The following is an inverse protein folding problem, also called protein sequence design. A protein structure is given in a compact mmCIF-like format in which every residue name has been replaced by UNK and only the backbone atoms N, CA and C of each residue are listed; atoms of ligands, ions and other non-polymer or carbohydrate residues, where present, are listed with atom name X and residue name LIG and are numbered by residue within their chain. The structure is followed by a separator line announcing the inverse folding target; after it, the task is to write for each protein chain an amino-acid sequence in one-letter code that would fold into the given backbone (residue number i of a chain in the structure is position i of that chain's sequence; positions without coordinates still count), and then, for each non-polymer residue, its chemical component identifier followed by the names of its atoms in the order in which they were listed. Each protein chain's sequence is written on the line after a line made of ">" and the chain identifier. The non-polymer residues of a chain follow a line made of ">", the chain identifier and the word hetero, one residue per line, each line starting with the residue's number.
data_IF_201411067913
#
_entry.id   IF_201411067913
#
_cell.length_a   1.000
_cell.length_b   1.000
_cell.length_c   1.000
_cell.angle_alpha   90.00
_cell.angle_beta   90.00
_cell.angle_gamma   90.00
#
_symmetry.space_group_name_H-M   'P 1'
#
loop_
_entity.id
_entity.type
_entity.pdbx_description
1 polymer ?
#
# COMPACT_ATOMS: atom_id res chain seq x y z
N UNK A 1 22.58 3.12 -20.40
CA UNK A 1 22.92 1.57 -19.43
C UNK A 1 21.91 2.12 -18.19
N UNK A 2 21.72 2.95 -17.04
CA UNK A 2 20.56 3.02 -16.12
C UNK A 2 19.14 2.90 -16.70
N UNK A 3 18.84 3.64 -17.27
CA UNK A 3 17.17 3.23 -17.88
C UNK A 3 16.98 2.05 -18.52
N UNK A 4 17.78 1.17 -19.12
CA UNK A 4 17.40 -0.13 -19.80
C UNK A 4 17.66 -0.99 -18.71
N UNK A 5 18.50 -0.22 -17.21
CA UNK A 5 18.19 -1.71 -15.97
C UNK A 5 16.99 -1.16 -15.44
N UNK A 6 16.66 -0.25 -14.92
CA UNK A 6 15.71 0.04 -14.25
C UNK A 6 14.12 -0.31 -15.18
N UNK A 7 14.33 -0.11 -16.74
CA UNK A 7 13.05 -1.26 -17.36
C UNK A 7 13.17 -2.62 -17.15
N UNK A 8 14.26 -3.13 -17.02
CA UNK A 8 14.52 -4.58 -17.07
C UNK A 8 14.11 -4.66 -14.83
N UNK A 9 14.28 -3.80 -14.41
CA UNK A 9 13.84 -4.43 -13.28
C UNK A 9 11.98 -3.74 -13.29
N UNK A 10 11.82 -3.14 -13.96
CA UNK A 10 10.12 -3.05 -13.83
C UNK A 10 9.31 -4.55 -14.70
N UNK A 11 10.70 -4.97 -15.25
CA UNK A 11 9.94 -5.84 -15.98
C UNK A 11 9.58 -7.00 -15.20
N UNK A 12 11.13 -7.58 -14.23
CA UNK A 12 11.42 -8.12 -13.08
C UNK A 12 10.25 -8.47 -12.47
N UNK A 13 9.69 -7.07 -11.92
CA UNK A 13 8.73 -6.53 -10.66
C UNK A 13 7.37 -7.26 -11.35
N UNK A 14 7.27 -7.05 -12.64
CA UNK A 14 5.83 -7.62 -13.67
C UNK A 14 5.81 -9.25 -13.17
N UNK A 15 7.08 -9.35 -13.62
CA UNK A 15 7.02 -10.81 -13.04
C UNK A 15 7.01 -11.49 -12.15
N UNK A 16 7.70 -11.23 -10.96
CA UNK A 16 7.21 -11.05 -9.76
C UNK A 16 6.17 -11.30 -9.34
N UNK A 17 5.07 -9.86 -9.77
CA UNK A 17 3.40 -9.69 -9.65
C UNK A 17 2.54 -11.20 -9.88
N UNK A 18 3.18 -11.37 -11.40
CA UNK A 18 2.45 -12.37 -11.80
C UNK A 18 3.07 -14.36 -11.89
N UNK A 19 4.16 -14.18 -11.06
CA UNK A 19 4.73 -15.45 -10.65
C UNK A 19 3.81 -16.11 -9.99
N UNK A 20 3.19 -15.78 -8.80
CA UNK A 20 1.98 -16.70 -8.27
C UNK A 20 0.72 -17.70 -8.86
N UNK A 21 0.90 -17.34 -10.05
CA UNK A 21 -0.02 -18.53 -11.67
C UNK A 21 1.02 -19.44 -11.72
N UNK A 22 2.06 -19.23 -11.34
CA UNK A 22 3.42 -20.44 -12.53
C UNK A 22 4.04 -21.11 -11.14
N UNK A 23 4.30 -20.85 -10.53
CA UNK A 23 4.37 -21.82 -9.38
C UNK A 23 6.12 -21.64 -9.02
N UNK A 24 6.73 -20.74 -9.98
CA UNK A 24 8.25 -20.74 -10.46
C UNK A 24 8.38 -19.28 -9.48
N UNK A 25 9.90 -19.05 -9.78
CA UNK A 25 10.52 -17.96 -9.49
C UNK A 25 11.20 -17.32 -8.49
N UNK A 26 11.30 -18.15 -6.80
CA UNK A 26 11.95 -18.02 -5.78
C UNK A 26 12.70 -16.89 -5.77
N UNK A 27 13.85 -16.51 -6.59
CA UNK A 27 14.61 -16.05 -7.09
C UNK A 27 14.30 -14.66 -7.40
N UNK A 28 13.09 -14.04 -8.22
CA UNK A 28 12.99 -12.65 -8.38
C UNK A 28 12.81 -11.76 -7.61
N UNK A 29 12.54 -11.93 -6.51
CA UNK A 29 12.80 -10.64 -5.76
C UNK A 29 14.34 -10.41 -5.72
N UNK A 30 15.22 -10.93 -5.63
CA UNK A 30 16.46 -10.64 -5.50
C UNK A 30 17.08 -10.33 -6.97
N UNK A 31 16.62 -10.94 -8.20
CA UNK A 31 16.79 -10.58 -9.78
C UNK A 31 16.52 -8.90 -9.45
N UNK A 32 15.17 -8.77 -9.26
CA UNK A 32 14.72 -7.54 -8.99
C UNK A 32 15.66 -6.35 -8.12
N UNK A 33 15.97 -6.65 -6.97
CA UNK A 33 16.78 -6.04 -6.31
C UNK A 33 18.39 -5.86 -7.30
N UNK A 34 18.69 -6.66 -7.53
CA UNK A 34 19.94 -6.60 -8.52
C UNK A 34 20.03 -5.42 -9.28
N UNK A 35 18.96 -5.44 -10.08
CA UNK A 35 18.82 -4.83 -11.15
C UNK A 35 18.72 -3.61 -10.72
N UNK A 36 17.27 -3.11 -9.99
CA UNK A 36 17.42 -1.46 -9.56
C UNK A 36 18.52 -0.93 -8.62
N UNK A 37 19.24 -1.82 -7.94
CA UNK A 37 20.83 -1.26 -7.36
C UNK A 37 22.14 -0.83 -8.53
N UNK A 38 22.12 -1.81 -9.62
CA UNK A 38 23.03 -1.58 -10.65
C UNK A 38 22.39 -0.03 -11.06
N UNK A 39 21.29 -0.30 -11.53
CA UNK A 39 20.45 1.00 -12.50
C UNK A 39 21.04 1.79 -11.48
N UNK A 40 20.68 1.44 -10.02
CA UNK A 40 21.27 3.59 -9.08
C UNK A 40 22.33 3.64 -9.02
N UNK A 41 23.36 2.59 -9.14
CA UNK A 41 24.73 3.04 -9.63
C UNK A 41 25.45 3.66 -10.13
N UNK A 42 24.63 3.32 -11.45
CA UNK A 42 25.13 3.38 -13.64
C UNK A 42 24.17 5.18 -13.04
N UNK A 43 23.29 5.22 -12.64
CA UNK A 43 22.58 6.95 -12.09
C UNK A 43 23.67 7.92 -11.86
N UNK A 44 23.42 9.18 -12.30
CA UNK A 44 24.08 10.24 -11.59
C UNK A 44 24.51 10.14 -9.93
N UNK A 45 25.34 10.47 -9.65
CA UNK A 45 25.24 10.33 -7.76
C UNK A 45 24.18 11.23 -7.03
N UNK A 46 23.64 12.23 -7.83
CA UNK A 46 22.30 13.24 -7.65
C UNK A 46 21.36 12.55 -7.73
N UNK A 47 21.28 11.26 -8.15
CA UNK A 47 20.11 10.59 -8.52
C UNK A 47 19.00 10.62 -7.06
N UNK A 48 19.65 10.10 -5.81
CA UNK A 48 19.28 9.87 -4.73
C UNK A 48 18.09 10.76 -4.47
N UNK A 49 18.08 12.08 -4.79
CA UNK A 49 17.21 13.69 -4.38
C UNK A 49 16.06 13.32 -5.42
N UNK A 50 16.37 12.71 -6.36
CA UNK A 50 15.30 12.88 -7.75
C UNK A 50 14.40 11.30 -7.15
N UNK A 51 13.08 11.76 -7.38
CA UNK A 51 12.11 10.67 -7.25
C UNK A 51 12.37 9.18 -7.70
N UNK A 52 13.09 9.29 -8.68
CA UNK A 52 13.27 7.85 -9.65
C UNK A 52 14.99 7.47 -8.63
N UNK A 53 15.59 7.93 -8.46
CA UNK A 53 16.61 6.97 -7.91
C UNK A 53 16.42 7.18 -6.18
N UNK A 54 15.75 7.48 -5.83
CA UNK A 54 15.16 7.25 -4.35
C UNK A 54 14.10 5.77 -4.24
N UNK A 55 13.53 5.65 -5.23
CA UNK A 55 12.39 4.86 -5.56
C UNK A 55 13.25 3.26 -6.01
N UNK A 56 14.80 3.52 -6.50
CA UNK A 56 15.28 2.43 -7.39
C UNK A 56 16.20 1.64 -5.82
N UNK A 57 16.29 2.68 -4.97
CA UNK A 57 16.74 1.95 -3.33
C UNK A 57 16.08 1.74 -2.81
N UNK A 58 14.76 2.21 -2.67
CA UNK A 58 13.72 1.55 -1.80
C UNK A 58 13.14 0.22 -2.05
N UNK A 59 13.06 -0.23 -3.74
CA UNK A 59 12.61 -0.70 -4.49
C UNK A 59 13.58 -2.16 -4.17
N UNK A 60 15.48 -1.55 -3.93
CA UNK A 60 16.36 -2.59 -4.17
C UNK A 60 16.28 -3.46 -2.37
N UNK A 61 16.21 -2.37 -1.65
CA UNK A 61 15.84 -3.00 -0.30
C UNK A 61 14.93 -3.44 -0.19
N UNK A 62 13.81 -3.42 -0.46
CA UNK A 62 12.49 -4.10 0.23
C UNK A 62 12.33 -5.59 -0.84
N UNK A 63 12.68 -5.46 -1.74
CA UNK A 63 13.06 -6.86 -2.75
C UNK A 63 13.82 -8.09 -1.80
N UNK A 64 15.43 -6.95 -1.60
CA UNK A 64 16.00 -8.29 -0.27
C UNK A 64 15.83 -8.66 0.71
N UNK A 65 14.83 -8.12 1.27
CA UNK A 65 14.06 -7.98 2.50
C UNK A 65 13.20 -9.51 2.54
N UNK A 66 12.44 -9.01 1.02
CA UNK A 66 11.54 -9.91 0.80
C UNK A 66 12.15 -11.54 0.22
N UNK A 67 12.69 -11.32 -0.28
CA UNK A 67 13.86 -12.45 -0.55
C UNK A 67 14.21 -13.36 0.37
N UNK A 68 14.79 -12.39 1.45
CA UNK A 68 15.04 -13.10 2.98
C UNK A 68 13.95 -13.76 3.67
N UNK A 69 12.79 -13.13 3.69
CA UNK A 69 11.77 -13.89 4.42
C UNK A 69 11.46 -14.79 3.50
N UNK A 70 10.81 -15.39 2.26
CA UNK A 70 11.32 -15.88 1.81
C UNK A 70 12.15 -17.66 1.68
N UNK A 71 13.76 -17.18 1.65
CA UNK A 71 14.41 -18.09 2.18
C UNK A 71 13.77 -18.09 3.26
N UNK A 72 13.54 -18.07 4.84
CA UNK A 72 13.47 -18.25 5.68
C UNK A 72 12.22 -18.76 5.91
N UNK A 73 11.37 -19.35 4.64
CA UNK A 73 10.39 -20.28 4.41
C UNK A 73 8.92 -19.67 4.65
N UNK A 74 8.65 -18.34 4.51
CA UNK A 74 7.44 -18.00 3.96
C UNK A 74 6.96 -17.86 2.97
N UNK A 75 5.38 -18.09 3.23
CA UNK A 75 4.52 -18.02 1.97
C UNK A 75 5.00 -17.19 0.74
N UNK A 76 5.81 -17.63 -0.33
CA UNK A 76 6.67 -17.49 -1.92
C UNK A 76 5.59 -16.38 -3.01
N UNK A 77 4.48 -17.33 -2.59
CA UNK A 77 3.28 -16.80 -3.69
C UNK A 77 2.82 -15.18 -3.31
N UNK A 78 2.81 -15.44 -1.89
CA UNK A 78 2.12 -14.25 -1.29
C UNK A 78 3.24 -12.95 -1.25
N UNK A 79 4.57 -12.87 -1.38
CA UNK A 79 5.49 -12.40 -1.22
C UNK A 79 5.71 -12.20 -2.47
N UNK A 80 5.79 -12.91 -3.34
CA UNK A 80 6.05 -12.37 -4.65
C UNK A 80 4.61 -11.58 -5.17
N UNK A 81 3.63 -12.08 -5.25
CA UNK A 81 2.36 -11.67 -5.56
C UNK A 81 2.44 -9.99 -5.68
N UNK A 82 2.21 -9.78 -4.01
CA UNK A 82 1.89 -8.35 -3.27
C UNK A 82 2.93 -8.04 -3.25
N UNK A 83 4.11 -8.09 -3.12
CA UNK A 83 5.64 -7.48 -3.15
C UNK A 83 5.72 -6.90 -4.44
N UNK A 84 5.55 -7.87 -6.05
CA UNK A 84 6.13 -7.76 -6.76
C UNK A 84 5.22 -6.47 -7.29
N UNK A 85 3.76 -6.76 -6.68
CA UNK A 85 2.63 -5.39 -7.41
C UNK A 85 3.30 -4.14 -6.69
N UNK A 86 3.79 -4.19 -5.35
CA UNK A 86 4.20 -2.68 -4.54
C UNK A 86 5.35 -2.26 -5.75
N UNK A 87 6.27 -3.08 -6.25
CA UNK A 87 7.29 -2.89 -7.02
C UNK A 87 6.84 -1.89 -7.84
N UNK A 88 5.93 -2.96 -8.54
CA UNK A 88 5.64 -2.54 -10.28
C UNK A 88 5.31 -0.73 -10.13
N UNK A 89 4.14 -0.94 -8.90
CA UNK A 89 3.50 0.39 -8.94
C UNK A 89 4.58 1.50 -8.32
N UNK A 90 5.52 1.76 -7.80
CA UNK A 90 6.69 2.26 -6.83
C UNK A 90 7.34 2.55 -8.38
N UNK A 91 8.01 1.30 -8.95
CA UNK A 91 8.62 2.38 -10.07
C UNK A 91 7.64 2.67 -10.97
N UNK A 92 6.79 2.78 -11.51
CA UNK A 92 5.86 3.19 -12.62
C UNK A 92 5.03 4.61 -12.09
N UNK A 93 5.45 4.78 -10.66
CA UNK A 93 4.84 6.46 -10.36
C UNK A 93 6.14 7.09 -9.88
N UNK A 94 7.22 6.41 -9.70
CA UNK A 94 7.76 7.35 -9.31
C UNK A 94 9.26 7.26 -9.96
N UNK A 95 9.65 6.87 -11.10
CA UNK A 95 10.67 6.43 -11.94
C UNK A 95 10.29 7.46 -13.25
N UNK A 96 11.25 8.73 -13.73
CA UNK A 96 10.72 9.28 -14.70
C UNK A 96 10.48 8.62 -15.83
N UNK A 97 9.72 9.47 -16.71
CA UNK A 97 9.74 8.59 -17.98
C UNK A 97 10.91 8.99 -19.06
N UNK A 98 11.49 10.31 -18.91
CA UNK A 98 12.42 10.93 -19.59
C UNK A 98 13.79 10.29 -18.72
N UNK A 99 14.29 9.59 -17.61
CA UNK A 99 14.93 9.36 -17.21
C UNK A 99 15.64 9.91 -16.11
N UNK A 100 16.59 9.26 -15.50
CA UNK A 100 17.11 10.76 -14.29
C UNK A 100 18.15 11.48 -14.64
N UNK A 101 18.28 12.30 -14.80
CA UNK A 101 19.21 13.45 -15.39
C UNK A 101 20.01 13.87 -14.13
N UNK A 102 20.89 14.94 -14.64
CA UNK A 102 21.67 15.44 -13.71
C UNK A 102 21.10 16.57 -12.90
N UNK A 103 21.10 17.21 -11.64
CA UNK A 103 20.29 18.11 -11.35
C UNK A 103 21.56 19.26 -11.50
N UNK A 104 20.84 21.02 -10.94
CA UNK A 104 21.75 21.65 -11.36
C UNK A 104 22.49 22.22 -9.97
N UNK A 105 21.90 21.38 -9.22
CA UNK A 105 21.78 21.46 -7.62
C UNK A 105 22.95 20.72 -6.75
N UNK A 106 23.80 21.67 -6.47
CA UNK A 106 24.91 20.80 -5.92
C UNK A 106 25.00 20.77 -4.27
N UNK A 107 24.85 19.03 -3.99
CA UNK A 107 24.26 18.58 -2.65
C UNK A 107 25.28 18.33 -1.99
N UNK A 108 25.45 18.62 -0.80
CA UNK A 108 26.09 18.38 0.57
C UNK A 108 26.51 16.67 1.02
N UNK A 109 27.49 16.26 1.58
CA UNK A 109 27.68 14.97 1.84
C UNK A 109 26.70 14.59 2.40
N UNK A 110 26.54 15.59 3.59
CA UNK A 110 25.24 15.18 4.53
C UNK A 110 23.63 14.82 3.94
N UNK A 111 23.45 15.69 3.32
CA UNK A 111 21.58 15.65 2.36
C UNK A 111 21.99 14.23 1.93
N UNK A 112 23.38 14.11 1.07
CA UNK A 112 23.53 12.22 0.41
C UNK A 112 22.94 11.35 1.36
N UNK A 113 23.39 11.49 2.30
CA UNK A 113 23.14 10.47 3.20
C UNK A 113 21.97 10.31 4.02
N UNK A 114 21.77 11.27 4.12
CA UNK A 114 20.02 11.61 5.06
C UNK A 114 18.96 11.28 4.14
N UNK A 115 19.49 11.29 2.32
CA UNK A 115 18.29 11.16 1.65
C UNK A 115 18.69 9.43 0.73
N UNK A 116 19.59 9.23 1.45
CA UNK A 116 20.09 7.59 1.08
C UNK A 116 19.51 6.68 2.37
N UNK A 117 19.15 7.39 3.68
CA UNK A 117 18.77 6.85 4.38
C UNK A 117 17.59 6.48 4.89
N UNK A 118 16.52 7.35 4.32
CA UNK A 118 15.52 8.30 3.74
C UNK A 118 14.65 6.69 3.51
N UNK A 119 15.66 6.76 2.07
CA UNK A 119 14.74 5.55 0.90
C UNK A 119 15.17 3.64 1.64
N UNK A 120 16.55 3.87 2.41
CA UNK A 120 16.74 2.37 2.89
C UNK A 120 15.77 2.35 4.03
N UNK A 121 15.28 3.54 5.11
CA UNK A 121 14.07 2.62 6.10
C UNK A 121 12.52 2.95 5.26
N UNK A 122 12.59 3.27 4.22
CA UNK A 122 11.19 3.18 3.22
C UNK A 122 11.53 1.83 3.05
N UNK A 123 12.21 1.40 2.49
CA UNK A 123 12.11 -0.24 1.82
C UNK A 123 12.17 -1.18 2.86
N UNK A 124 12.62 -1.07 4.35
CA UNK A 124 12.14 -1.60 5.35
C UNK A 124 11.03 -1.72 5.56
N UNK A 125 10.46 -0.45 6.05
CA UNK A 125 9.41 -0.04 6.34
C UNK A 125 8.06 -1.08 5.29
N UNK A 126 8.24 -0.78 4.09
CA UNK A 126 6.89 -1.56 2.98
C UNK A 126 7.81 -3.09 3.58
N UNK A 127 8.45 -3.76 3.42
CA UNK A 127 9.05 -5.30 3.43
C UNK A 127 8.48 -5.54 4.76
N UNK A 128 8.20 -5.37 5.94
CA UNK A 128 7.86 -5.52 7.00
C UNK A 128 6.56 -5.35 7.63
N UNK A 129 5.61 -3.75 6.28
CA UNK A 129 4.21 -3.94 6.54
C UNK A 129 3.48 -5.41 5.54
N UNK A 130 4.22 -5.31 4.37
CA UNK A 130 3.96 -6.71 3.68
C UNK A 130 4.20 -7.99 4.70
N UNK A 131 5.07 -8.15 5.62
CA UNK A 131 5.36 -8.75 6.52
C UNK A 131 4.45 -9.17 7.24
N UNK A 132 3.94 -7.95 8.09
CA UNK A 132 2.82 -8.46 9.20
C UNK A 132 1.52 -8.41 8.44
N UNK A 133 1.22 -8.06 7.16
CA UNK A 133 -0.16 -8.40 6.22
C UNK A 133 -0.64 -9.72 6.36
N UNK A 134 1.02 -10.57 6.07
CA UNK A 134 0.85 -12.22 6.26
C UNK A 134 0.56 -12.85 7.47
N UNK A 135 1.32 -12.16 8.57
CA UNK A 135 1.75 -12.87 9.66
C UNK A 135 1.84 -11.58 10.76
N UNK A 136 1.07 -11.16 11.72
CA UNK A 136 1.19 -9.91 12.58
C UNK A 136 2.02 -10.29 13.22
N UNK A 137 2.92 -9.27 13.62
CA UNK A 137 4.18 -9.02 14.77
C UNK A 137 3.98 -8.19 15.38
N UNK A 138 3.43 -7.89 16.66
CA UNK A 138 3.17 -6.87 17.49
C UNK A 138 4.89 -5.96 17.85
N UNK A 139 5.65 -6.70 17.95
CA UNK A 139 6.79 -6.17 18.50
C UNK A 139 7.36 -5.65 17.25
N UNK A 140 7.79 -6.01 15.96
CA UNK A 140 7.82 -5.23 14.50
C UNK A 140 7.35 -4.42 14.16
N UNK A 141 5.64 -4.45 14.65
CA UNK A 141 4.89 -3.16 14.40
C UNK A 141 4.83 -2.12 15.35
N UNK A 142 5.21 -2.12 16.58
CA UNK A 142 5.57 -0.73 17.26
C UNK A 142 6.80 0.10 16.65
N UNK A 143 8.12 -0.96 16.15
CA UNK A 143 9.08 -0.15 15.59
C UNK A 143 8.61 0.32 14.12
N UNK A 144 7.66 -0.54 13.32
CA UNK A 144 7.09 0.34 12.03
C UNK A 144 6.24 1.81 12.80
N UNK A 145 5.33 1.90 13.58
CA UNK A 145 4.66 2.79 14.03
C UNK A 145 5.63 4.16 14.43
N UNK A 146 7.12 4.01 15.45
CA UNK A 146 8.15 4.67 15.37
C UNK A 146 9.11 4.52 14.39
N UNK A 147 9.40 4.00 13.33
CA UNK A 147 9.80 4.57 12.18
C UNK A 147 9.31 5.37 11.54
N UNK A 148 7.96 5.07 11.00
CA UNK A 148 7.02 6.32 10.47
C UNK A 148 7.13 7.63 10.64
N UNK A 149 6.89 7.41 12.36
CA UNK A 149 6.60 8.84 13.09
C UNK A 149 7.96 9.63 12.64
N UNK A 150 9.03 8.51 13.17
CA UNK A 150 10.71 9.59 13.20
C UNK A 150 10.15 10.27 11.15
N UNK A 151 10.07 8.90 10.79
CA UNK A 151 10.28 9.54 9.18
C UNK A 151 8.92 10.72 8.43
N UNK A 152 8.16 11.40 9.48
CA UNK A 152 7.21 12.13 9.31
C UNK A 152 7.91 13.54 9.90
N UNK A 153 8.42 13.25 10.99
CA UNK A 153 8.51 14.43 11.31
C UNK A 153 10.24 14.77 11.66
N UNK A 154 11.13 14.12 10.72
CA UNK A 154 12.43 14.53 10.34
C UNK A 154 12.76 14.31 8.64
N UNK A 155 11.65 13.39 8.45
CA UNK A 155 12.00 13.67 6.76
C UNK A 155 11.13 14.20 6.03
N UNK A 156 9.89 14.76 6.58
CA UNK A 156 9.11 15.94 5.24
C UNK A 156 8.07 14.55 4.83
N UNK A 157 8.11 13.17 5.14
CA UNK A 157 7.01 12.37 4.23
C UNK A 157 6.02 12.26 3.88
N UNK A 158 5.42 13.69 4.86
CA UNK A 158 4.22 14.41 4.11
C UNK A 158 4.03 14.99 3.05
N UNK A 159 5.44 15.70 2.61
CA UNK A 159 5.52 16.57 1.34
C UNK A 159 5.31 15.52 0.35
N UNK A 160 5.88 14.63 0.61
CA UNK A 160 5.98 13.09 -0.88
C UNK A 160 5.21 12.71 -0.99
N UNK A 161 3.73 12.91 -1.99
CA UNK A 161 2.60 12.23 -1.47
C UNK A 161 2.28 11.10 -2.41
N UNK A 162 3.00 10.89 -3.20
CA UNK A 162 3.41 9.30 -3.96
C UNK A 162 3.64 8.57 -2.66
N UNK A 163 4.94 8.44 -1.89
CA UNK A 163 5.31 8.08 -0.87
C UNK A 163 4.66 7.83 0.14
N UNK A 164 3.76 8.86 0.42
CA UNK A 164 2.85 8.79 1.58
C UNK A 164 1.93 8.20 0.89
N UNK A 165 0.92 7.84 -0.21
CA UNK A 165 -0.21 7.14 -0.76
C UNK A 165 0.46 5.66 -0.55
N UNK A 166 1.31 5.16 -1.07
CA UNK A 166 1.82 3.94 -0.88
C UNK A 166 2.16 3.27 0.82
N UNK A 167 2.81 4.30 1.88
CA UNK A 167 2.86 4.07 2.67
C UNK A 167 1.77 3.61 3.62
N UNK A 168 0.42 4.62 3.54
CA UNK A 168 -0.61 4.91 4.23
C UNK A 168 -1.31 3.12 3.87
N UNK A 169 -1.11 3.14 2.79
CA UNK A 169 -2.05 1.75 1.91
C UNK A 169 -1.48 0.71 2.46
N UNK A 170 -0.08 0.27 2.49
CA UNK A 170 0.31 -0.26 3.32
C UNK A 170 -0.05 -0.73 5.01
N UNK A 171 0.52 0.73 5.27
CA UNK A 171 0.07 0.51 6.55
C UNK A 171 -1.96 -0.37 6.93
N UNK A 172 -2.51 0.40 5.89
CA UNK A 172 -3.88 -0.41 6.28
C UNK A 172 -3.84 -1.80 5.77
N UNK A 173 -3.18 -2.37 5.06
CA UNK A 173 -3.24 -3.61 4.89
C UNK A 173 -2.21 -4.51 5.87
N UNK A 174 -0.84 -4.05 6.18
CA UNK A 174 -0.16 -4.41 7.07
C UNK A 174 -0.65 -4.40 8.86
N UNK A 175 -1.83 -3.74 8.97
CA UNK A 175 -2.37 -3.61 10.30
C UNK A 175 -3.75 -4.29 10.58
N UNK A 176 -4.38 -4.74 9.22
CA UNK A 176 -5.11 -5.24 9.11
C UNK A 176 -5.98 -6.49 9.64
N UNK A 177 -4.47 -7.38 10.00
CA UNK A 177 -4.78 -8.90 10.63
C UNK A 177 -4.95 -8.41 12.60
N UNK A 178 -4.04 -7.76 12.52
CA UNK A 178 -4.16 -7.29 14.15
C UNK A 178 -5.88 -6.67 14.45
N UNK A 179 -6.92 -6.26 13.80
CA UNK A 179 -7.86 -6.09 13.90
C UNK A 179 -9.02 -7.30 13.49
N UNK A 180 -8.36 -7.95 12.64
CA UNK A 180 -9.58 -9.19 12.81
C UNK A 180 -9.25 -10.16 13.48
N UNK A 181 -8.00 -10.17 14.29
CA UNK A 181 -7.78 -11.41 15.13
C UNK A 181 -8.41 -10.54 16.78
N UNK A 182 -8.39 -9.54 16.91
CA UNK A 182 -8.63 -9.07 17.95
C UNK A 182 -10.70 -8.88 18.44
N UNK A 183 -10.97 -8.86 17.09
CA UNK A 183 -12.55 -8.55 16.79
C UNK A 183 -13.48 -9.67 16.61
N UNK A 184 -12.57 -10.66 15.69
CA UNK A 184 -13.13 -12.40 15.31
C UNK A 184 -13.90 -13.03 16.70
N UNK A 185 -13.07 -12.74 17.81
CA UNK A 185 -13.63 -13.95 18.63
C UNK A 185 -14.69 -13.18 19.93
N UNK A 186 -14.82 -11.76 19.43
CA UNK A 186 -16.21 -11.34 20.16
C UNK A 186 -17.15 -10.90 19.16
N UNK A 187 -17.53 -11.00 18.25
CA UNK A 187 -18.46 -11.17 17.57
C UNK A 187 -18.99 -12.85 17.24
N UNK A 188 -20.47 -12.88 17.28
CA UNK A 188 -21.18 -14.05 17.31
C UNK A 188 -21.27 -14.49 16.37
N UNK A 189 -21.71 -16.06 16.33
CA UNK A 189 -21.90 -16.66 15.28
C UNK A 189 -23.51 -16.28 14.31
N UNK A 190 -23.75 -15.58 14.79
CA UNK A 190 -25.40 -14.71 15.06
C UNK A 190 -26.13 -14.53 13.46
N UNK A 191 -27.29 -13.98 13.34
CA UNK A 191 -28.31 -13.64 12.54
C UNK A 191 -27.87 -12.20 12.29
N UNK A 192 -27.84 -11.40 11.08
CA UNK A 192 -27.56 -9.80 10.67
C UNK A 192 -25.76 -9.85 10.26
N UNK A 193 -25.60 -10.80 9.91
CA UNK A 193 -24.16 -10.79 8.94
C UNK A 193 -24.33 -10.05 7.82
N UNK A 194 -25.21 -10.24 6.86
CA UNK A 194 -25.34 -9.61 5.81
C UNK A 194 -25.62 -8.16 5.89
N UNK A 195 -26.59 -7.69 6.46
CA UNK A 195 -26.81 -6.34 6.95
C UNK A 195 -25.99 -5.92 7.69
N UNK A 196 -24.97 -6.11 8.37
CA UNK A 196 -23.83 -5.79 8.87
C UNK A 196 -22.82 -4.97 8.15
N UNK A 197 -22.94 -6.16 7.07
CA UNK A 197 -21.56 -5.74 6.21
C UNK A 197 -22.26 -4.59 5.01
N UNK A 198 -23.57 -4.75 4.87
CA UNK A 198 -24.76 -3.90 3.78
C UNK A 198 -24.28 -2.34 4.03
N UNK A 199 -24.90 -2.48 5.85
CA UNK A 199 -24.77 -0.70 6.53
C UNK A 199 -23.46 -0.19 6.65
N UNK A 200 -22.04 -0.85 6.58
CA UNK A 200 -20.75 -0.49 6.95
C UNK A 200 -20.09 -0.27 5.72
N UNK A 201 -20.60 -1.18 4.45
CA UNK A 201 -20.26 -0.64 3.10
C UNK A 201 -20.82 0.65 2.70
N UNK A 202 -22.10 0.68 2.75
CA UNK A 202 -22.85 2.13 2.84
C UNK A 202 -22.40 3.54 3.22
N UNK A 203 -22.31 3.05 4.83
CA UNK A 203 -21.59 4.12 5.66
C UNK A 203 -20.39 4.15 5.09
N UNK A 204 -19.83 3.23 4.50
CA UNK A 204 -17.88 3.43 4.64
C UNK A 204 -18.31 4.57 3.04
N UNK A 205 -19.14 4.43 1.90
CA UNK A 205 -19.05 5.12 1.24
C UNK A 205 -19.12 6.34 1.23
N UNK A 206 -20.36 6.71 2.13
CA UNK A 206 -20.30 7.88 2.47
C UNK A 206 -19.38 8.71 2.84
N UNK A 207 -18.74 8.08 3.76
CA UNK A 207 -17.52 9.05 4.38
C UNK A 207 -16.24 9.31 3.60
N UNK A 208 -16.37 7.97 2.64
CA UNK A 208 -15.34 8.22 1.79
C UNK A 208 -15.44 9.62 0.62
N UNK A 209 -16.48 9.57 0.29
CA UNK A 209 -17.46 11.17 -0.63
C UNK A 209 -17.19 11.86 -0.21
N UNK A 210 -17.85 12.34 1.23
CA UNK A 210 -17.84 13.15 1.98
C UNK A 210 -16.16 13.82 2.51
N UNK A 211 -15.48 13.12 2.91
CA UNK A 211 -13.97 13.53 3.23
C UNK A 211 -13.49 13.77 2.09
N UNK A 212 -13.53 13.05 0.94
CA UNK A 212 -12.81 13.47 -0.48
C UNK A 212 -13.07 14.61 -1.00
N UNK A 213 -14.51 14.73 -0.76
CA UNK A 213 -14.85 15.99 -1.38
C UNK A 213 -14.70 17.52 -0.77
N UNK A 214 -14.49 17.37 0.69
CA UNK A 214 -14.29 18.04 1.96
C UNK A 214 -12.49 18.84 1.54
N UNK A 215 -11.41 17.56 1.23
CA UNK A 215 -10.05 17.73 0.84
C UNK A 215 -9.87 18.28 -0.42
N UNK A 216 -10.82 17.50 -1.61
CA UNK A 216 -10.36 18.15 -2.98
C UNK A 216 -10.99 19.37 -3.29
N UNK A 217 -12.41 19.85 -2.29
CA UNK A 217 -12.87 21.50 -3.05
C UNK A 217 -11.53 22.32 -2.10
N UNK A 218 -10.43 22.10 -1.49
CA UNK A 218 -9.48 22.27 -1.11
C UNK A 218 -8.27 23.01 -2.22
N UNK A 219 -8.30 21.87 -2.91
CA UNK A 219 -7.37 22.04 -4.12
C UNK A 219 -7.34 22.93 -5.24
N UNK A 220 -6.87 24.02 -5.39
CA UNK A 220 -6.63 25.29 -5.51
C UNK A 220 -6.74 25.12 -7.54
N UNK A 221 -7.06 24.05 -8.08
CA UNK A 221 -7.03 23.83 -9.31
C UNK A 221 -8.25 23.36 -9.74
N UNK A 222 -9.02 22.63 -8.36
CA UNK A 222 -10.09 22.15 -8.46
C UNK A 222 -11.40 23.36 -8.41
N UNK A 223 -10.90 24.32 -6.90
CA UNK A 223 -11.90 24.97 -6.28
C UNK A 223 -13.43 24.11 -5.55
N UNK A 224 -14.27 24.95 -5.04
CA UNK A 224 -15.59 24.71 -4.54
C UNK A 224 -16.82 24.30 -5.92
N UNK A 225 -17.86 23.49 -5.34
CA UNK A 225 -18.64 23.43 -6.60
C UNK A 225 -18.77 22.44 -7.07
N UNK A 226 -19.80 22.19 -8.24
CA UNK A 226 -19.58 20.83 -9.53
C UNK A 226 -18.70 20.28 -9.65
N UNK A 227 -17.29 20.78 -10.15
CA UNK A 227 -15.85 20.57 -9.91
C UNK A 227 -15.25 19.50 -9.23
N UNK A 228 -15.53 20.22 -7.71
CA UNK A 228 -15.28 18.92 -6.72
C UNK A 228 -16.17 18.08 -6.50
N UNK A 229 -17.43 18.16 -6.65
CA UNK A 229 -18.26 16.75 -6.53
C UNK A 229 -17.83 15.81 -7.50
N UNK A 230 -17.73 16.31 -8.82
CA UNK A 230 -17.60 15.01 -10.22
C UNK A 230 -15.75 14.24 -9.72
N UNK A 231 -14.96 14.89 -9.01
CA UNK A 231 -13.42 14.68 -9.03
C UNK A 231 -14.02 13.66 -7.49
N UNK A 232 -14.88 14.00 -6.30
CA UNK A 232 -14.94 13.41 -5.40
C UNK A 232 -15.21 11.80 -5.65
N UNK A 233 -16.40 12.09 -6.89
CA UNK A 233 -17.33 10.99 -6.84
C UNK A 233 -16.64 10.44 -8.07
N UNK A 234 -16.26 10.34 -8.72
CA UNK A 234 -15.25 9.53 -9.66
C UNK A 234 -13.79 9.09 -8.70
N UNK A 235 -13.23 9.66 -7.72
CA UNK A 235 -12.30 8.68 -7.00
C UNK A 235 -13.10 7.87 -5.86
N UNK A 236 -14.44 7.79 -5.76
CA UNK A 236 -15.27 6.98 -4.71
C UNK A 236 -15.86 5.79 -5.41
N UNK A 237 -15.82 6.32 -7.02
CA UNK A 237 -16.18 5.52 -7.44
C UNK A 237 -14.96 4.21 -7.38
N UNK A 238 -13.90 4.62 -7.62
CA UNK A 238 -12.87 3.76 -8.27
C UNK A 238 -12.12 3.34 -6.89
N UNK A 239 -12.37 3.77 -5.95
CA UNK A 239 -11.96 3.04 -4.53
C UNK A 239 -13.10 1.73 -4.24
N UNK A 240 -14.32 2.69 -4.18
CA UNK A 240 -15.67 1.59 -4.03
C UNK A 240 -15.55 0.10 -5.09
N UNK A 241 -15.03 0.58 -6.35
CA UNK A 241 -15.18 -0.47 -7.36
C UNK A 241 -14.22 -1.48 -6.82
N UNK A 242 -12.78 -0.96 -6.60
CA UNK A 242 -11.92 -2.03 -6.03
C UNK A 242 -12.38 -2.56 -5.16
N UNK A 243 -12.95 -2.02 -4.03
CA UNK A 243 -13.70 -2.72 -2.28
C UNK A 243 -14.33 -3.43 -2.82
N UNK A 244 -15.39 -3.64 -3.63
CA UNK A 244 -16.67 -4.66 -4.67
C UNK A 244 -15.83 -6.06 -5.35
N UNK A 245 -14.96 -5.53 -5.87
CA UNK A 245 -13.87 -6.17 -6.67
C UNK A 245 -13.66 -7.36 -5.60
N UNK A 246 -12.52 -6.53 -4.79
CA UNK A 246 -12.17 -7.62 -3.60
C UNK A 246 -13.19 -8.22 -2.40
N UNK A 247 -14.28 -8.21 -2.70
CA UNK A 247 -15.40 -9.13 -2.42
C UNK A 247 -15.51 -10.27 -3.11
N UNK A 248 -15.81 -10.35 -3.82
CA UNK A 248 -16.07 -11.23 -4.74
C UNK A 248 -13.90 -12.69 -4.96
N UNK A 249 -13.05 -12.06 -4.29
CA UNK A 249 -12.18 -12.87 -4.24
C UNK A 249 -12.13 -14.19 -3.35
N UNK A 250 -13.10 -14.34 -2.39
CA UNK A 250 -13.32 -15.78 -1.57
C UNK A 250 -14.18 -16.70 -2.54
N UNK A 251 -14.97 -16.44 -3.88
CA UNK A 251 -15.29 -16.94 -4.45
C UNK A 251 -14.38 -17.74 -5.88
N UNK A 252 -13.43 -16.84 -5.74
CA UNK A 252 -11.77 -17.36 -6.49
C UNK A 252 -11.02 -18.36 -5.65
N UNK A 253 -11.57 -18.25 -4.61
CA UNK A 253 -10.66 -19.73 -3.58
C UNK A 253 -9.41 -18.55 -2.81
N UNK A 254 -9.49 -17.54 -2.96
CA UNK A 254 -8.20 -16.73 -2.35
C UNK A 254 -8.90 -16.16 -1.01
N UNK A 255 -9.66 -16.87 0.18
CA UNK A 255 -9.65 -16.45 1.44
C UNK A 255 -10.31 -17.48 2.46
N UNK A 256 -9.57 -17.81 3.52
CA UNK A 256 -10.01 -18.97 4.25
C UNK A 256 -10.67 -18.19 5.67
N UNK A 257 -10.55 -16.58 5.24
CA UNK A 257 -11.12 -15.90 7.09
C UNK A 257 -12.55 -16.17 7.24
N UNK A 258 -12.63 -16.10 8.96
CA UNK A 258 -14.24 -15.82 9.07
C UNK A 258 -15.35 -15.03 8.15
N UNK A 259 -14.97 -14.13 7.55
CA UNK A 259 -15.74 -13.66 7.13
C UNK A 259 -14.96 -13.15 5.88
N UNK A 260 -14.90 -13.69 4.76
CA UNK A 260 -14.39 -13.48 3.54
C UNK A 260 -14.67 -12.48 2.65
N UNK A 261 -15.65 -12.32 2.71
CA UNK A 261 -16.52 -10.94 1.80
C UNK A 261 -16.01 -9.53 2.64
N UNK A 262 -15.95 -9.67 3.80
CA UNK A 262 -15.68 -8.33 4.60
C UNK A 262 -14.34 -8.03 4.62
N UNK A 263 -13.29 -9.22 4.62
CA UNK A 263 -11.93 -9.13 4.18
C UNK A 263 -11.79 -8.75 3.29
N UNK A 264 -12.12 -9.32 1.81
CA UNK A 264 -11.62 -8.73 0.42
C UNK A 264 -12.52 -7.36 0.94
N UNK A 265 -13.32 -6.83 0.85
CA UNK A 265 -13.59 -5.55 1.21
C UNK A 265 -12.39 -4.87 1.61
N UNK A 266 -12.00 -4.90 2.86
CA UNK A 266 -11.36 -3.87 3.48
C UNK A 266 -10.08 -4.19 3.04
N UNK A 267 -9.46 -5.35 2.21
CA UNK A 267 -8.23 -5.33 1.46
C UNK A 267 -8.42 -4.68 0.15
N UNK A 268 -9.23 -4.58 -0.53
CA UNK A 268 -9.50 -3.82 -1.91
C UNK A 268 -9.64 -2.56 -1.63
N UNK A 269 -10.34 -1.96 -0.50
CA UNK A 269 -10.49 -0.36 -0.45
C UNK A 269 -8.86 0.07 0.04
N UNK A 270 -7.80 -0.72 0.55
CA UNK A 270 -6.50 -0.70 1.08
C UNK A 270 -5.47 -0.70 0.00
N UNK A 271 -5.83 -1.70 -0.46
CA UNK A 271 -4.85 -1.44 -1.92
C UNK A 271 -4.97 0.02 -2.78
N UNK A 272 -6.67 0.37 -2.66
CA UNK A 272 -7.18 1.14 -3.93
C UNK A 272 -6.14 2.49 -3.95
N UNK A 273 -5.86 2.97 -3.54
CA UNK A 273 -5.01 4.01 -3.64
C UNK A 273 -3.90 3.77 -4.43
N UNK A 274 -3.12 2.92 -3.92
CA UNK A 274 -1.92 2.45 -4.87
C UNK A 274 -2.45 2.31 -6.24
N UNK A 275 -3.46 1.70 -6.85
CA UNK A 275 -3.84 1.47 -8.07
C UNK A 275 -3.83 3.02 -8.61
N UNK A 276 -4.81 4.07 -7.75
CA UNK A 276 -5.54 5.21 -8.34
C UNK A 276 -3.84 5.95 -8.59
N UNK A 277 -2.98 6.01 -7.81
CA UNK A 277 -2.27 6.88 -7.59
C UNK A 277 -1.19 6.87 -9.13
N UNK A 278 -1.34 5.79 -10.11
CA UNK A 278 -1.03 6.02 -11.71
C UNK A 278 -1.75 6.35 -12.27
N UNK A 279 -3.06 7.02 -11.89
CA UNK A 279 -3.86 7.79 -12.60
C UNK A 279 -3.72 9.15 -12.32
N UNK A 280 -4.10 9.51 -11.27
CA UNK A 280 -4.05 10.72 -10.79
C UNK A 280 -2.80 11.41 -8.92
N UNK A 281 -2.69 12.44 -9.34
CA UNK A 281 -2.13 13.31 -8.25
C UNK A 281 -2.99 13.55 -6.87
N UNK A 282 -4.34 13.86 -7.18
CA UNK A 282 -5.50 13.96 -6.13
C UNK A 282 -5.12 12.30 -4.71
N UNK A 283 -5.03 11.25 -5.46
CA UNK A 283 -4.87 10.32 -4.46
C UNK A 283 -4.49 10.67 -2.66
N UNK A 284 -4.02 11.73 -2.34
CA UNK A 284 -3.68 11.60 -1.06
C UNK A 284 -4.67 11.86 -1.05
N UNK A 285 -5.56 12.66 -1.02
CA UNK A 285 -7.07 13.11 -0.80
C UNK A 285 -8.12 12.05 -0.22
N UNK A 286 -8.09 10.79 -0.86
CA UNK A 286 -8.78 10.00 -1.01
C UNK A 286 -8.53 9.21 0.72
N UNK A 287 -7.17 8.82 1.20
CA UNK A 287 -6.74 8.25 2.56
C UNK A 287 -7.53 8.61 3.74
N UNK A 288 -7.81 10.06 4.13
CA UNK A 288 -8.56 10.16 5.42
C UNK A 288 -9.96 8.71 5.16
N UNK A 289 -11.02 9.44 3.97
CA UNK A 289 -11.96 8.60 3.65
C UNK A 289 -11.65 7.10 4.10
N UNK A 290 -10.87 6.40 3.43
CA UNK A 290 -10.49 5.01 3.54
C UNK A 290 -10.35 4.52 4.87
N UNK A 291 -9.21 5.35 5.36
CA UNK A 291 -9.39 5.32 7.59
C UNK A 291 -10.97 5.42 7.78
N UNK A 292 -11.51 5.70 7.44
CA UNK A 292 -12.66 6.03 8.52
C UNK A 292 -13.42 4.49 7.95
N UNK A 293 -13.94 4.53 6.57
CA UNK A 293 -14.34 3.55 6.05
C UNK A 293 -13.85 2.01 6.75
N UNK A 294 -12.53 2.02 6.41
CA UNK A 294 -12.10 0.84 7.13
C UNK A 294 -12.51 0.40 8.99
N UNK A 295 -12.06 1.71 10.06
CA UNK A 295 -12.82 1.56 10.92
C UNK A 295 -14.37 1.11 11.20
N UNK A 296 -15.45 1.70 10.52
CA UNK A 296 -16.31 1.29 10.39
C UNK A 296 -16.87 -0.23 10.07
N UNK A 297 -15.99 -0.64 8.59
CA UNK A 297 -15.96 -1.59 8.21
C UNK A 297 -15.97 -2.88 9.54
N UNK A 298 -14.44 -2.24 10.50
CA UNK A 298 -14.20 -2.88 11.34
C UNK A 298 -15.03 -3.43 12.35
N UNK A 299 -15.77 -1.77 12.91
CA UNK A 299 -16.14 -1.75 14.19
C UNK A 299 -18.04 -2.28 14.28
N UNK A 300 -18.63 -2.40 13.03
CA UNK A 300 -19.70 -2.31 12.57
C UNK A 300 -20.14 -3.57 13.31
N UNK A 301 -19.40 -4.61 12.88
CA UNK A 301 -20.33 -5.89 12.82
C UNK A 301 -20.12 -6.33 14.59
N UNK A 302 -19.43 -5.21 15.47
CA UNK A 302 -19.77 -5.54 16.99
C UNK A 302 -21.27 -4.88 17.59
N UNK A 303 -21.73 -3.73 16.76
CA UNK A 303 -23.08 -3.38 17.46
C UNK A 303 -23.79 -3.90 16.21
N UNK A 304 -23.81 -4.56 15.22
CA UNK A 304 -25.14 -4.38 14.46
C UNK A 304 -25.64 -6.68 14.33
N UNK A 305 -24.03 -7.52 14.54
CA UNK A 305 -24.37 -8.61 14.69
C UNK A 305 -25.07 -9.16 16.41
N UNK A 306 -25.89 -9.23 16.48
CA UNK A 306 -26.54 -10.19 17.68
C UNK A 306 -26.07 -11.08 18.04
N UNK A 307 -25.15 -11.33 19.01
CA UNK A 307 -24.96 -12.60 19.43
C UNK A 307 -25.66 -13.23 20.39
N UNK A 308 -26.06 -14.36 19.94
CA UNK A 308 -26.70 -15.24 21.55
C UNK A 308 -25.37 -16.03 22.13
N UNK A 309 -25.39 -15.82 23.96
CA UNK A 309 -23.92 -15.91 24.68
C UNK A 309 -23.43 -17.48 24.33
N UNK A 310 -22.19 -17.64 23.94
CA UNK A 310 -21.73 -19.12 24.01
C UNK A 310 -22.62 -19.65 25.68
N UNK A 311 -23.84 -20.51 25.27
CA UNK A 311 -23.67 -21.70 26.53
C UNK A 311 -22.18 -21.93 26.97
N UNK A 312 -21.89 -21.84 28.01
CA UNK A 312 -21.03 -22.43 28.44
C UNK A 312 -21.26 -24.12 28.87
#
# INVERSE_FOLDING_TARGET
>A
MAETLATLALLSALAMFISPLFEKGKWLPSLTATLSLIAFILSPSESIHQSGGSALVIVAVMCALIQYHINQGRHKKYFNGFGGGITFVLLLTMYPEGGINETIHEFTFTEYLLAGTESIILGVILAQLLSNSNTFDEKNSIGIIVAIAILAIVFELLDNEEILVIISSMCFIGFLPFFEDKISPKIGNGTGRANALAISILIGIVLIFATTFALVSNVNRIGDGDGAIAVALWLTVAVTGLGLIGMLLPLLGFDSHPRPEAWGWRFGISISPMIICLQTDLTSNILLGIILALLISISSPLVLEKGRPKVQ
#
